data_IF_623080978821
#
_entry.id   IF_623080978821
#
_cell.length_a   1.000
_cell.length_b   1.000
_cell.length_c   1.000
_cell.angle_alpha   90.00
_cell.angle_beta   90.00
_cell.angle_gamma   90.00
#
_symmetry.space_group_name_H-M   'P 1'
#
loop_
_entity.id
_entity.type
_entity.pdbx_description
1 polymer ?
#
# COMPACT_ATOMS: atom_id res chain seq x y z
N UNK A 1 -15.51 13.57 8.11
CA UNK A 1 -16.30 13.49 6.71
C UNK A 1 -16.94 14.97 6.34
N UNK A 2 -17.00 15.27 5.71
CA UNK A 2 -17.69 16.80 5.12
C UNK A 2 -19.08 16.36 4.41
N UNK A 3 -19.87 17.91 4.44
CA UNK A 3 -20.97 17.82 4.38
C UNK A 3 -21.60 17.13 2.48
N UNK A 4 -21.84 16.22 2.21
CA UNK A 4 -22.72 15.93 1.32
C UNK A 4 -21.83 14.60 0.59
N UNK A 5 -20.96 14.06 -0.83
CA UNK A 5 -20.34 13.15 -0.89
C UNK A 5 -19.39 12.49 -0.28
N UNK A 6 -18.89 12.05 0.05
CA UNK A 6 -17.30 11.12 0.35
C UNK A 6 -17.23 9.78 -0.48
N UNK A 7 -16.35 9.46 -0.42
CA UNK A 7 -15.74 8.34 -0.90
C UNK A 7 -14.79 7.51 0.42
N UNK A 8 -14.80 6.22 0.21
CA UNK A 8 -13.95 5.59 1.53
C UNK A 8 -13.17 4.60 0.47
N UNK A 9 -12.13 4.89 0.45
CA UNK A 9 -10.59 4.06 -0.22
C UNK A 9 -9.62 3.16 0.72
N UNK A 10 -9.75 1.95 0.04
CA UNK A 10 -8.76 1.43 1.23
C UNK A 10 -7.60 0.31 0.49
N UNK A 11 -6.18 0.67 0.19
CA UNK A 11 -5.05 -0.18 0.06
C UNK A 11 -4.81 -0.91 1.10
N UNK A 12 -5.18 -2.06 0.03
CA UNK A 12 -4.51 -3.33 1.03
C UNK A 12 -3.65 -4.52 0.46
N UNK A 13 -2.23 -4.02 1.38
CA UNK A 13 -0.83 -4.72 1.76
C UNK A 13 -1.04 -6.26 2.21
N UNK A 14 0.06 -7.16 1.63
CA UNK A 14 0.31 -8.45 2.13
C UNK A 14 0.53 -7.97 3.49
N UNK A 15 1.56 -7.50 3.83
CA UNK A 15 1.48 -7.22 5.96
C UNK A 15 2.67 -8.61 6.12
N UNK A 16 2.26 -9.30 7.47
CA UNK A 16 2.80 -10.26 7.47
C UNK A 16 1.64 -10.89 7.03
N UNK A 17 0.76 -11.37 6.86
CA UNK A 17 -0.21 -11.79 6.87
C UNK A 17 0.12 -13.02 5.41
N UNK A 18 0.51 -12.28 5.13
CA UNK A 18 1.16 -12.95 3.57
C UNK A 18 2.78 -12.36 2.78
N UNK A 19 3.40 -13.12 3.87
CA UNK A 19 4.58 -13.24 3.28
C UNK A 19 5.57 -14.18 2.20
N UNK A 20 5.15 -13.17 0.64
CA UNK A 20 5.30 -14.29 -0.21
C UNK A 20 6.62 -14.48 -0.55
N UNK A 21 7.16 -15.34 -1.39
CA UNK A 21 8.59 -15.64 -1.35
C UNK A 21 9.24 -14.28 -2.59
N UNK A 22 10.01 -14.71 -2.79
CA UNK A 22 10.85 -13.84 -3.83
C UNK A 22 12.02 -13.30 -3.56
N UNK A 23 12.46 -12.21 -3.08
CA UNK A 23 13.42 -11.77 -2.46
C UNK A 23 13.97 -11.33 -1.36
N UNK A 24 13.19 -12.35 -0.31
CA UNK A 24 13.37 -12.47 1.15
C UNK A 24 12.95 -14.49 0.83
N UNK A 25 13.82 -14.60 1.58
CA UNK A 25 13.67 -16.34 1.51
C UNK A 25 13.61 -16.83 2.85
N UNK A 26 14.37 -16.29 3.57
CA UNK A 26 14.40 -16.79 5.18
C UNK A 26 12.92 -17.17 5.36
N UNK A 27 12.00 -15.94 5.39
CA UNK A 27 10.86 -16.23 5.90
C UNK A 27 9.62 -15.92 4.78
N UNK A 28 8.69 -16.81 5.39
CA UNK A 28 7.50 -17.26 3.61
C UNK A 28 6.45 -18.01 4.51
N UNK A 29 5.60 -16.80 4.69
CA UNK A 29 4.20 -17.39 5.63
C UNK A 29 3.31 -16.91 4.53
N UNK A 30 2.16 -17.94 4.50
CA UNK A 30 0.73 -17.21 3.69
C UNK A 30 -0.04 -17.56 4.55
N UNK A 31 -1.43 -17.03 4.97
CA UNK A 31 -2.68 -17.83 5.43
C UNK A 31 -3.94 -17.15 4.60
N UNK A 32 -3.01 -17.12 3.48
CA UNK A 32 -4.58 -16.55 2.16
C UNK A 32 -3.90 -15.46 1.66
N UNK A 33 -4.67 -14.79 0.40
CA UNK A 33 -5.00 -13.61 0.30
C UNK A 33 -5.41 -12.33 1.15
N UNK A 34 -4.96 -11.22 1.30
CA UNK A 34 -5.15 -9.91 2.34
C UNK A 34 -6.75 -9.86 2.29
N UNK A 35 -7.25 -10.27 2.97
CA UNK A 35 -8.78 -9.57 2.97
C UNK A 35 -9.25 -8.54 3.87
N UNK A 36 -10.40 -8.07 3.59
CA UNK A 36 -10.57 -6.42 4.55
C UNK A 36 -12.01 -7.14 5.21
N UNK A 37 -11.72 -6.51 6.34
CA UNK A 37 -13.64 -6.38 6.97
C UNK A 37 -13.37 -5.15 7.21
N UNK A 38 -13.97 -3.86 7.03
CA UNK A 38 -14.37 -2.68 7.11
C UNK A 38 -15.64 -2.27 7.93
N UNK A 39 -15.70 -1.77 8.79
CA UNK A 39 -16.91 -0.93 9.64
C UNK A 39 -16.63 0.26 10.11
N UNK A 40 -17.57 1.42 9.63
CA UNK A 40 -17.40 2.65 10.44
C UNK A 40 -18.82 3.34 11.13
N UNK A 41 -18.21 3.77 12.11
CA UNK A 41 -19.91 4.47 12.26
C UNK A 41 -19.37 6.14 12.20
N UNK A 42 -20.92 6.76 11.77
CA UNK A 42 -20.99 8.19 11.57
C UNK A 42 -21.97 8.34 12.64
N UNK A 43 -21.42 9.50 13.36
CA UNK A 43 -22.55 10.10 14.29
C UNK A 43 -23.15 11.60 13.88
N UNK A 44 -23.91 11.96 13.25
CA UNK A 44 -24.20 13.70 13.08
C UNK A 44 -24.62 14.21 14.18
N UNK A 45 -24.52 15.64 13.76
CA UNK A 45 -24.36 16.30 14.63
C UNK A 45 -26.71 16.32 15.16
N UNK A 46 -26.99 16.11 14.13
CA UNK A 46 -28.58 16.04 14.54
C UNK A 46 -28.88 14.63 16.25
N UNK A 47 -27.63 13.80 16.05
CA UNK A 47 -27.70 12.50 16.74
C UNK A 47 -28.24 11.65 16.24
N UNK A 48 -28.42 11.33 15.14
CA UNK A 48 -28.78 10.02 14.68
C UNK A 48 -27.09 9.76 13.96
N UNK A 49 -27.05 8.31 13.80
CA UNK A 49 -25.89 7.92 13.30
C UNK A 49 -26.14 6.62 12.17
N UNK A 50 -25.48 6.22 11.76
CA UNK A 50 -24.93 5.75 10.32
C UNK A 50 -23.55 4.57 10.64
N UNK A 51 -24.28 2.90 10.25
CA UNK A 51 -22.97 2.42 9.99
C UNK A 51 -23.08 1.73 8.91
N UNK A 52 -21.45 1.87 8.30
CA UNK A 52 -21.01 1.59 6.95
C UNK A 52 -20.51 0.63 7.02
N UNK A 53 -20.42 -0.58 6.49
CA UNK A 53 -19.55 -1.92 5.84
C UNK A 53 -18.95 -2.01 5.06
N UNK A 54 -18.33 -3.07 5.25
CA UNK A 54 -17.75 -3.72 3.43
C UNK A 54 -18.63 -4.94 3.13
N UNK A 55 -19.15 -4.59 2.03
CA UNK A 55 -20.15 -5.29 1.52
C UNK A 55 -19.64 -5.76 0.54
N UNK A 56 -21.04 -6.46 -0.88
CA UNK A 56 -21.31 -6.91 -2.36
C UNK A 56 -20.91 -5.79 -2.99
N UNK A 57 -21.24 -4.75 -2.73
CA UNK A 57 -21.50 -3.48 -3.28
C UNK A 57 -20.12 -2.52 -3.19
N UNK A 58 -19.06 -2.96 -2.97
CA UNK A 58 -17.77 -2.73 -2.74
C UNK A 58 -16.94 -3.27 -4.23
N UNK A 59 -16.10 -2.65 -4.46
CA UNK A 59 -14.92 -2.63 -5.88
C UNK A 59 -14.06 -2.62 -5.33
N UNK A 60 -12.68 -3.54 -5.83
CA UNK A 60 -11.30 -3.33 -5.81
C UNK A 60 -10.82 -3.42 -7.51
N UNK A 61 -9.58 -2.62 -7.78
CA UNK A 61 -8.66 -2.93 -8.34
C UNK A 61 -7.45 -3.14 -8.15
N UNK A 62 -6.65 -3.10 -9.28
CA UNK A 62 -4.81 -3.33 -8.65
C UNK A 62 -4.39 -2.41 -8.48
N UNK A 63 -3.65 -2.14 -7.41
CA UNK A 63 -2.68 -0.79 -7.34
C UNK A 63 -1.47 -0.71 -7.96
N UNK A 64 -0.74 0.47 -8.12
CA UNK A 64 0.46 0.62 -9.12
C UNK A 64 1.48 -0.12 -8.16
N UNK A 65 1.23 -0.56 -6.96
CA UNK A 65 2.29 -1.62 -6.40
C UNK A 65 2.15 -3.20 -6.77
N UNK A 66 3.09 -3.18 -7.53
CA UNK A 66 3.26 -4.63 -8.23
C UNK A 66 3.81 -5.66 -7.14
N UNK A 67 4.20 -5.60 -6.40
CA UNK A 67 4.76 -6.22 -5.57
C UNK A 67 5.09 -5.39 -3.89
N UNK A 68 4.80 -6.01 -3.15
CA UNK A 68 5.53 -6.23 -1.60
C UNK A 68 5.51 -6.72 -0.63
N UNK A 69 6.41 -6.74 -0.09
CA UNK A 69 6.80 -7.80 1.37
C UNK A 69 7.61 -7.28 2.27
N UNK A 70 6.99 -7.30 3.26
CA UNK A 70 7.33 -6.54 4.69
C UNK A 70 9.39 -6.44 4.72
N UNK A 71 10.20 -7.89 3.75
CA UNK A 71 11.69 -7.83 3.79
C UNK A 71 12.08 -7.33 2.51
N UNK A 72 11.43 -7.55 1.52
CA UNK A 72 11.50 -7.54 0.39
C UNK A 72 11.68 -6.24 -0.70
N UNK A 73 10.77 -5.34 0.36
CA UNK A 73 10.63 -3.72 -0.50
C UNK A 73 9.69 -3.62 -1.09
N UNK A 74 9.36 -2.97 -1.69
CA UNK A 74 7.90 -2.67 -3.20
C UNK A 74 8.40 -2.56 -4.46
N UNK A 75 7.78 -2.89 -5.19
CA UNK A 75 7.54 -2.08 -7.21
C UNK A 75 6.51 -1.67 -7.11
N UNK A 76 6.47 -0.42 -7.19
CA UNK A 76 5.81 0.58 -7.80
C UNK A 76 6.00 1.27 -9.31
N UNK A 77 4.72 1.11 -10.19
CA UNK A 77 4.49 1.26 -11.19
C UNK A 77 3.74 2.93 -11.47
N UNK A 78 3.96 3.75 -11.08
CA UNK A 78 3.39 4.96 -11.59
C UNK A 78 2.69 5.61 -12.55
N UNK A 79 2.91 4.75 -13.71
CA UNK A 79 2.09 4.56 -14.95
C UNK A 79 0.53 4.32 -14.51
N UNK A 80 0.31 3.37 -13.53
CA UNK A 80 -0.86 2.84 -13.27
C UNK A 80 -1.67 2.99 -11.98
N UNK A 81 -0.83 4.58 -11.74
CA UNK A 81 -2.10 4.99 -10.84
C UNK A 81 -3.05 6.12 -11.52
N UNK A 82 -4.20 5.54 -10.25
CA UNK A 82 -5.85 6.38 -10.58
C UNK A 82 -5.88 7.08 -9.63
N UNK A 83 -5.27 8.34 -10.39
CA UNK A 83 -5.41 9.57 -10.10
C UNK A 83 -6.99 9.57 -9.06
N UNK A 84 -7.16 10.10 -8.13
CA UNK A 84 -8.05 10.40 -7.29
C UNK A 84 -9.17 9.24 -7.53
N UNK A 85 -9.26 7.93 -6.94
CA UNK A 85 -9.58 6.33 -6.37
C UNK A 85 -10.10 6.61 -5.45
N UNK A 86 -9.32 7.44 -4.18
CA UNK A 86 -10.37 7.74 -2.86
C UNK A 86 -11.05 8.80 -2.84
N UNK A 87 -10.95 9.61 -3.78
CA UNK A 87 -12.25 10.70 -3.71
C UNK A 87 -13.80 10.47 -4.54
N UNK A 88 -14.65 11.72 -4.48
CA UNK A 88 -16.16 11.28 -4.18
C UNK A 88 -16.45 12.01 -5.55
N UNK A 89 -16.83 10.96 -6.76
CA UNK A 89 -16.94 11.14 -7.59
C UNK A 89 -16.03 10.54 -8.86
N UNK A 90 -14.88 9.91 -8.32
CA UNK A 90 -14.36 8.99 -8.87
C UNK A 90 -15.08 7.34 -10.30
N UNK A 91 -14.85 7.67 -10.80
CA UNK A 91 -15.27 6.29 -12.39
C UNK A 91 -14.93 5.06 -11.73
N UNK A 92 -15.46 4.58 -11.28
CA UNK A 92 -14.42 3.39 -11.17
C UNK A 92 -15.17 2.16 -12.05
N UNK A 93 -15.61 2.15 -13.44
CA UNK A 93 -15.98 1.64 -14.50
C UNK A 93 -15.40 0.39 -14.89
N UNK A 94 -14.46 0.12 -14.85
CA UNK A 94 -13.18 -0.86 -14.51
C UNK A 94 -13.29 -1.69 -13.26
N UNK A 95 -13.76 -1.21 -12.56
CA UNK A 95 -13.49 -1.66 -11.29
C UNK A 95 -13.92 -3.77 -11.09
N UNK A 96 -13.76 -3.98 -10.31
CA UNK A 96 -14.03 -6.13 -10.15
C UNK A 96 -14.87 -6.02 -8.89
N UNK A 97 -15.97 -6.26 -8.97
CA UNK A 97 -16.73 -6.75 -7.95
C UNK A 97 -15.74 -7.88 -6.92
N UNK A 98 -16.35 -7.11 -5.27
CA UNK A 98 -15.20 -7.63 -4.46
C UNK A 98 -15.67 -9.49 -4.45
N UNK A 99 -15.01 -10.09 -3.75
CA UNK A 99 -15.27 -11.56 -3.44
C UNK A 99 -15.62 -11.48 -1.78
N UNK A 100 -16.62 -11.83 -1.71
CA UNK A 100 -16.91 -12.50 -0.34
C UNK A 100 -16.11 -13.72 0.18
N UNK A 101 -15.39 -13.87 1.03
CA UNK A 101 -14.88 -15.00 1.96
C UNK A 101 -15.64 -15.36 3.06
N UNK A 102 -15.55 -16.30 3.88
CA UNK A 102 -15.94 -16.54 5.35
C UNK A 102 -14.60 -16.22 5.91
N UNK A 103 -15.17 -15.51 7.33
CA UNK A 103 -14.09 -14.29 7.61
C UNK A 103 -13.47 -15.95 8.56
N UNK A 104 -11.82 -15.00 8.57
CA UNK A 104 -11.20 -15.99 9.51
C UNK A 104 -11.42 -16.20 10.74
N UNK A 105 -10.78 -17.36 11.07
CA UNK A 105 -11.58 -17.79 12.71
C UNK A 105 -10.72 -17.24 13.87
N UNK A 106 -11.54 -16.34 14.41
CA UNK A 106 -10.87 -15.58 15.56
C UNK A 106 -11.74 -14.60 16.22
N UNK A 107 -11.09 -13.67 17.46
CA UNK A 107 -12.20 -12.74 17.45
C UNK A 107 -11.18 -11.41 17.57
N UNK A 108 -12.04 -10.50 17.09
CA UNK A 108 -11.95 -9.26 16.27
C UNK A 108 -11.55 -8.50 17.96
N UNK A 109 -10.23 -7.85 18.28
CA UNK A 109 -9.92 -7.08 18.94
C UNK A 109 -8.97 -5.54 18.56
N UNK A 110 -9.32 -4.70 19.67
CA UNK A 110 -8.24 -3.55 18.56
C UNK A 110 -7.22 -3.62 18.93
N UNK A 111 -6.41 -3.05 18.10
CA UNK A 111 -5.08 -3.04 18.36
C UNK A 111 -4.29 -2.20 19.02
N UNK A 112 -3.13 -3.44 19.56
CA UNK A 112 -2.73 -3.06 21.29
C UNK A 112 -1.38 -2.37 20.56
N UNK A 113 -0.70 -2.34 19.98
CA UNK A 113 0.34 -2.01 19.00
C UNK A 113 0.04 -0.44 18.75
N UNK A 114 1.24 0.57 19.56
CA UNK A 114 0.99 2.14 18.28
C UNK A 114 0.84 1.79 16.93
N UNK A 115 0.14 2.68 16.05
CA UNK A 115 -0.41 2.75 14.85
C UNK A 115 1.56 3.24 14.05
N UNK A 116 2.11 2.67 13.06
CA UNK A 116 3.00 3.39 12.69
C UNK A 116 2.77 5.07 11.64
N UNK A 117 2.99 5.55 12.15
CA UNK A 117 2.55 7.23 12.11
C UNK A 117 3.87 7.85 10.69
N UNK A 118 4.36 8.65 10.51
CA UNK A 118 4.71 9.51 9.63
C UNK A 118 5.17 10.60 11.03
N UNK A 119 6.38 10.27 11.39
CA UNK A 119 7.13 11.05 12.11
C UNK A 119 7.64 12.53 11.82
N UNK A 120 8.17 12.31 11.37
CA UNK A 120 8.99 13.20 10.10
C UNK A 120 9.13 13.35 8.72
N UNK A 121 9.42 14.35 7.88
CA UNK A 121 9.57 14.51 6.65
C UNK A 121 10.95 14.89 6.66
N UNK A 122 11.36 14.48 5.55
CA UNK A 122 13.20 14.84 5.23
C UNK A 122 13.22 15.02 3.50
N UNK A 123 14.11 16.51 3.11
CA UNK A 123 13.78 16.64 1.66
C UNK A 123 15.24 16.01 1.63
N UNK A 124 15.30 15.68 -0.05
CA UNK A 124 16.74 14.86 -0.46
C UNK A 124 17.61 16.10 -0.40
N UNK A 125 18.96 15.45 -0.04
CA UNK A 125 20.27 16.42 -0.29
C UNK A 125 20.96 16.38 -1.51
N UNK A 126 20.92 15.66 -1.64
CA UNK A 126 22.02 14.88 -3.07
C UNK A 126 21.08 14.14 -3.83
N UNK A 127 20.62 14.46 -5.06
CA UNK A 127 20.60 13.04 -6.00
C UNK A 127 22.03 12.59 -7.18
N UNK A 128 22.29 11.86 -7.57
CA UNK A 128 23.20 11.75 -7.89
C UNK A 128 22.83 10.59 -9.16
N UNK A 129 23.19 10.44 -10.07
CA UNK A 129 22.71 9.66 -11.76
C UNK A 129 23.90 8.67 -11.29
N UNK A 130 23.14 7.76 -11.51
CA UNK A 130 24.07 6.45 -11.15
C UNK A 130 25.36 6.25 -13.03
N UNK A 131 26.45 5.87 -13.13
CA UNK A 131 26.61 5.55 -14.34
C UNK A 131 25.90 4.09 -15.25
N UNK A 132 26.22 3.96 -16.65
CA UNK A 132 26.35 2.53 -16.92
C UNK A 132 26.86 1.70 -15.81
N UNK A 133 28.30 1.96 -15.35
CA UNK A 133 28.98 0.82 -15.07
C UNK A 133 28.78 0.37 -13.52
N UNK A 134 28.35 1.14 -12.47
CA UNK A 134 27.29 1.27 -11.31
C UNK A 134 26.29 1.06 -11.66
N UNK A 135 25.79 0.95 -12.47
CA UNK A 135 24.34 0.34 -12.68
C UNK A 135 24.54 -1.02 -13.11
N UNK A 136 25.34 -1.77 -13.79
CA UNK A 136 25.86 -2.79 -13.86
C UNK A 136 26.37 -3.82 -13.03
N UNK A 137 27.19 -2.97 -12.41
CA UNK A 137 27.79 -3.49 -10.63
C UNK A 137 26.64 -4.04 -9.59
N UNK A 138 25.74 -2.88 -9.66
CA UNK A 138 24.13 -3.61 -8.90
C UNK A 138 23.65 -4.15 -9.08
N UNK A 139 22.79 -4.65 -10.69
CA UNK A 139 22.40 -5.32 -11.41
C UNK A 139 23.01 -6.81 -11.01
N UNK A 140 24.32 -7.27 -11.39
CA UNK A 140 25.18 -8.29 -10.72
C UNK A 140 24.89 -8.95 -9.37
N UNK A 141 24.64 -7.94 -8.57
CA UNK A 141 24.63 -8.17 -7.10
C UNK A 141 22.84 -9.05 -7.14
N UNK A 142 22.17 -8.11 -7.55
CA UNK A 142 20.74 -8.46 -7.49
C UNK A 142 19.69 -9.29 -8.79
N UNK A 143 20.39 -9.81 -9.56
CA UNK A 143 20.03 -10.32 -10.38
C UNK A 143 18.59 -9.71 -11.24
N UNK A 144 18.69 -8.24 -11.29
CA UNK A 144 17.66 -7.83 -12.01
C UNK A 144 17.98 -7.05 -12.97
N UNK A 145 17.27 -6.58 -13.92
CA UNK A 145 17.06 -5.25 -14.96
C UNK A 145 16.62 -4.54 -14.63
N UNK A 146 17.53 -3.25 -14.53
CA UNK A 146 17.40 -1.87 -14.15
C UNK A 146 17.46 -0.98 -15.91
N UNK A 147 16.68 0.00 -15.47
CA UNK A 147 16.07 0.90 -16.31
C UNK A 147 17.91 1.55 -16.26
N UNK A 148 17.93 2.20 -17.67
CA UNK A 148 19.40 2.80 -17.46
C UNK A 148 19.55 3.96 -16.95
N UNK A 149 18.72 4.36 -16.94
CA UNK A 149 18.66 5.42 -15.41
C UNK A 149 18.46 5.38 -14.24
N UNK A 150 19.15 4.97 -13.30
CA UNK A 150 19.02 5.12 -12.18
C UNK A 150 19.31 5.82 -11.42
N UNK A 151 19.26 6.86 -10.48
CA UNK A 151 19.75 7.85 -9.58
C UNK A 151 19.83 7.41 -7.74
N UNK A 152 20.73 7.56 -7.46
CA UNK A 152 20.62 7.77 -5.42
C UNK A 152 20.42 8.86 -5.06
N UNK A 153 18.87 8.65 -4.49
CA UNK A 153 18.86 10.04 -3.35
C UNK A 153 18.96 9.72 -1.96
N UNK A 154 20.23 10.77 -1.77
CA UNK A 154 21.16 10.68 -0.18
C UNK A 154 19.92 11.88 0.20
N UNK A 155 19.37 11.17 1.39
CA UNK A 155 18.73 12.14 2.68
C UNK A 155 19.69 12.30 3.90
N UNK A 156 20.90 12.44 3.36
CA UNK A 156 21.97 13.24 4.43
C UNK A 156 21.86 11.47 6.19
N UNK A 157 21.11 11.26 6.41
CA UNK A 157 21.63 10.32 7.61
C UNK A 157 20.69 8.79 6.95
N UNK A 158 20.88 7.74 7.70
CA UNK A 158 20.14 6.73 8.16
C UNK A 158 18.54 7.08 8.89
N UNK A 159 17.67 6.97 7.86
CA UNK A 159 16.39 6.76 8.30
C UNK A 159 15.23 5.05 7.88
N UNK A 160 14.62 4.88 8.81
CA UNK A 160 13.78 4.00 8.52
C UNK A 160 12.24 4.49 7.73
N UNK A 161 11.99 4.34 6.79
CA UNK A 161 10.84 5.24 5.77
C UNK A 161 10.04 5.17 4.63
N UNK A 162 9.50 6.11 3.93
CA UNK A 162 9.11 5.63 2.50
C UNK A 162 9.55 6.72 1.88
N UNK A 163 9.74 6.97 0.54
CA UNK A 163 9.92 7.80 -0.10
C UNK A 163 8.14 8.47 -0.85
N UNK A 164 8.10 9.57 -0.87
CA UNK A 164 7.12 10.49 -1.64
C UNK A 164 7.46 10.99 -2.32
N UNK A 165 6.86 10.38 -3.53
CA UNK A 165 7.33 10.73 -5.20
C UNK A 165 6.37 11.79 -5.67
#
# INVERSE_FOLDING_TARGET
>A
MKKGGNAIGVLLGNGFYNVQGGRYRKLQISFGAPTLRFRMVVNYEDGTCETIVSGKDWKYDFSPVLFNCIYGGEDYDARREQKGWNMFGFKEQDWRPVVIQEAPKGVLRPQIAQPVKIMERYDIRKVTKLTAEQITAACKSTKRTVDPSAFVLDMGQNLAGFPEI
#
